data_IF_157681558358
#
_entry.id   IF_157681558358
#
_cell.length_a   1.000
_cell.length_b   1.000
_cell.length_c   1.000
_cell.angle_alpha   90.00
_cell.angle_beta   90.00
_cell.angle_gamma   90.00
#
_symmetry.space_group_name_H-M   'P 1'
#
loop_
_entity.id
_entity.type
_entity.pdbx_description
1 polymer ?
#
# COMPACT_ATOMS: atom_id res chain seq x y z
N UNK A 1 13.45 -18.73 -22.64
CA UNK A 1 13.50 -19.04 -21.24
C UNK A 1 13.12 -17.82 -20.19
N UNK A 2 11.94 -17.68 -20.01
CA UNK A 2 11.31 -16.45 -19.16
C UNK A 2 12.76 -16.62 -17.64
N UNK A 3 12.94 -15.10 -17.37
CA UNK A 3 13.76 -15.03 -16.48
C UNK A 3 13.12 -15.16 -15.31
N UNK A 4 13.42 -16.71 -14.38
CA UNK A 4 12.72 -16.72 -13.00
C UNK A 4 13.92 -15.82 -12.05
N UNK A 5 13.87 -14.49 -12.11
CA UNK A 5 14.24 -13.50 -10.98
C UNK A 5 13.70 -14.05 -9.81
N UNK A 6 14.79 -14.16 -9.15
CA UNK A 6 14.75 -14.18 -7.81
C UNK A 6 13.78 -13.80 -6.87
N UNK A 7 12.85 -14.62 -6.22
CA UNK A 7 11.72 -14.34 -5.40
C UNK A 7 12.03 -13.64 -4.08
N UNK A 8 11.48 -12.30 -4.00
CA UNK A 8 12.26 -11.50 -2.79
C UNK A 8 11.49 -12.11 -1.86
N UNK A 9 12.07 -12.70 -1.02
CA UNK A 9 11.46 -12.89 0.48
C UNK A 9 11.56 -12.17 1.77
N UNK A 10 10.30 -12.52 2.20
CA UNK A 10 9.90 -11.67 3.90
C UNK A 10 11.23 -11.28 4.86
N UNK A 11 12.19 -12.78 5.12
CA UNK A 11 13.39 -12.49 5.90
C UNK A 11 14.67 -11.90 5.41
N UNK A 12 14.36 -11.56 4.10
CA UNK A 12 15.41 -10.14 3.27
C UNK A 12 14.93 -9.36 3.39
N UNK A 13 13.89 -8.93 3.69
CA UNK A 13 13.08 -7.40 3.87
C UNK A 13 13.32 -7.07 5.11
N UNK A 14 13.24 -7.79 5.98
CA UNK A 14 13.50 -7.76 7.71
C UNK A 14 14.53 -6.56 7.96
N UNK A 15 13.59 -5.53 8.60
CA UNK A 15 15.13 -4.49 8.91
C UNK A 15 15.83 -3.66 7.95
N UNK A 16 14.88 -3.82 6.36
CA UNK A 16 15.38 -2.69 5.37
C UNK A 16 14.06 -1.99 5.25
N UNK A 17 14.73 -1.10 4.55
CA UNK A 17 13.62 0.07 3.94
C UNK A 17 13.79 -0.63 2.23
N UNK A 18 12.61 -1.31 1.66
CA UNK A 18 12.51 -1.52 0.28
C UNK A 18 11.51 -0.62 -0.16
N UNK A 19 11.55 -0.28 -1.45
CA UNK A 19 10.93 0.58 -2.51
C UNK A 19 11.05 -0.71 -3.73
N UNK A 20 9.37 -0.84 -3.75
CA UNK A 20 8.92 -1.39 -5.23
C UNK A 20 8.46 -0.73 -6.25
N UNK A 21 9.33 -0.74 -6.97
CA UNK A 21 8.62 -0.16 -8.23
C UNK A 21 8.15 -0.44 -9.49
N UNK A 22 7.88 -0.43 -10.27
CA UNK A 22 7.48 -1.13 -11.57
C UNK A 22 5.65 -0.20 -12.36
N UNK A 23 5.74 -0.59 -13.69
CA UNK A 23 4.76 0.02 -14.45
C UNK A 23 3.22 -0.09 -13.98
N UNK A 24 2.22 0.38 -14.44
CA UNK A 24 0.91 0.07 -14.13
C UNK A 24 0.51 -1.26 -14.28
N UNK A 25 -0.51 -1.93 -13.46
CA UNK A 25 -0.49 -3.20 -13.74
C UNK A 25 0.50 -3.95 -13.57
N UNK A 26 1.82 -4.13 -12.90
CA UNK A 26 2.53 -5.09 -13.30
C UNK A 26 3.24 -5.74 -11.97
N UNK A 27 2.02 -5.89 -11.04
CA UNK A 27 2.20 -6.37 -10.01
C UNK A 27 2.68 -5.96 -8.69
N UNK A 28 2.88 -4.60 -8.53
CA UNK A 28 3.73 -4.34 -7.32
C UNK A 28 2.37 -5.07 -5.95
N UNK A 29 1.53 -4.63 -5.92
CA UNK A 29 0.41 -4.82 -4.68
C UNK A 29 0.73 -6.19 -4.71
N UNK A 30 0.44 -7.21 -5.41
CA UNK A 30 0.58 -8.47 -4.79
C UNK A 30 2.08 -8.73 -4.59
N UNK A 31 2.52 -8.52 -5.17
CA UNK A 31 4.31 -8.60 -4.46
C UNK A 31 4.00 -8.15 -2.50
N UNK A 32 3.71 -6.87 -2.57
CA UNK A 32 3.50 -6.09 -1.31
C UNK A 32 2.40 -7.47 -0.61
N UNK A 33 1.55 -7.92 -1.34
CA UNK A 33 0.15 -8.59 -0.45
C UNK A 33 1.38 -10.14 0.20
N UNK A 34 1.74 -10.53 -0.79
CA UNK A 34 3.16 -11.70 -0.49
C UNK A 34 4.10 -11.13 0.40
N UNK A 35 4.84 -10.44 0.97
CA UNK A 35 5.48 -9.91 1.48
C UNK A 35 5.37 -9.39 3.00
N UNK A 36 3.54 -9.02 2.95
CA UNK A 36 3.27 -8.68 3.80
C UNK A 36 2.47 -10.23 4.47
N UNK A 37 2.14 -11.33 4.18
CA UNK A 37 1.86 -12.08 4.86
C UNK A 37 2.95 -13.33 5.08
N UNK A 38 4.63 -13.10 4.73
CA UNK A 38 5.37 -13.29 5.03
C UNK A 38 5.72 -12.52 6.66
N UNK A 39 5.86 -11.35 6.14
CA UNK A 39 6.33 -10.61 8.14
C UNK A 39 5.06 -10.97 8.57
N UNK A 40 3.68 -11.20 8.55
CA UNK A 40 3.26 -11.15 9.81
C UNK A 40 3.20 -13.04 10.36
N UNK A 41 3.74 -13.61 9.49
CA UNK A 41 4.45 -15.12 10.10
C UNK A 41 5.72 -14.98 10.99
N UNK A 42 6.29 -14.02 10.31
CA UNK A 42 7.69 -13.60 11.03
C UNK A 42 7.56 -12.92 12.28
N UNK A 43 7.31 -12.04 12.55
CA UNK A 43 6.59 -10.65 13.67
C UNK A 43 5.57 -10.85 14.16
N UNK A 44 4.62 -11.38 13.83
CA UNK A 44 3.43 -11.28 14.40
C UNK A 44 2.39 -10.14 13.73
N UNK A 45 1.25 -10.65 13.44
CA UNK A 45 0.35 -9.31 13.09
C UNK A 45 -0.03 -8.20 13.91
N UNK A 46 0.37 -8.62 14.93
CA UNK A 46 0.40 -7.14 15.91
C UNK A 46 1.53 -5.86 16.43
N UNK A 47 2.24 -6.44 15.47
CA UNK A 47 3.79 -5.92 14.92
C UNK A 47 3.80 -5.00 13.49
N UNK A 48 2.26 -5.29 12.68
CA UNK A 48 2.49 -4.50 11.52
C UNK A 48 1.07 -3.35 11.63
N UNK A 49 1.94 -2.18 10.89
CA UNK A 49 1.35 -1.27 10.67
C UNK A 49 0.89 -1.19 8.70
N UNK A 50 -0.41 -0.99 8.06
CA UNK A 50 -0.26 -1.15 6.90
C UNK A 50 -1.14 0.00 6.34
N UNK A 51 -0.72 1.46 5.96
CA UNK A 51 -1.22 2.18 5.52
C UNK A 51 -1.87 1.83 3.84
N UNK A 52 -2.82 1.47 3.75
CA UNK A 52 -2.94 1.54 1.81
C UNK A 52 -3.83 2.74 0.95
N UNK A 53 -2.81 3.45 0.93
CA UNK A 53 -3.15 4.50 -0.10
C UNK A 53 -3.83 4.19 -1.44
N UNK A 54 -4.05 3.03 -1.76
CA UNK A 54 -4.55 2.77 -3.17
C UNK A 54 -6.36 2.56 -3.27
N UNK A 55 -6.22 3.07 -4.52
CA UNK A 55 -7.83 3.18 -4.63
C UNK A 55 -8.58 2.09 -4.69
N UNK A 56 -9.76 1.89 -4.77
CA UNK A 56 -10.77 0.77 -4.75
C UNK A 56 -10.72 0.23 -6.46
N UNK A 57 -10.29 -1.33 -6.49
CA UNK A 57 -10.14 -1.67 -8.20
C UNK A 57 -11.17 -1.05 -8.97
N UNK A 58 -11.01 -0.36 -10.11
CA UNK A 58 -11.98 -0.54 -10.68
C UNK A 58 -11.35 -0.11 -12.31
N UNK A 59 -12.11 -0.89 -12.92
CA UNK A 59 -11.60 -0.83 -14.39
C UNK A 59 -10.39 -2.02 -14.89
N UNK A 60 -9.93 -2.43 -14.01
CA UNK A 60 -8.41 -3.32 -13.78
C UNK A 60 -7.82 -2.67 -13.20
N UNK A 61 -8.13 -0.80 -12.52
CA UNK A 61 -6.94 -0.01 -12.24
C UNK A 61 -6.96 -0.06 -10.83
N UNK A 62 -5.75 0.30 -9.75
CA UNK A 62 -5.46 0.24 -8.75
C UNK A 62 -6.37 -1.07 -8.24
N UNK A 63 -6.53 -0.63 -6.76
CA UNK A 63 -6.67 -2.24 -5.76
C UNK A 63 -6.05 -2.01 -4.55
N UNK A 64 -6.49 -2.61 -3.71
CA UNK A 64 -5.97 -2.40 -2.35
C UNK A 64 -5.35 -3.60 -1.82
N UNK A 65 -4.29 -3.62 -0.71
CA UNK A 65 -3.87 -5.09 -0.47
C UNK A 65 -4.50 -5.84 -0.43
N UNK A 66 -5.39 -5.70 0.37
CA UNK A 66 -6.73 -6.43 0.70
C UNK A 66 -7.66 -7.67 -0.22
N UNK A 67 -7.21 -6.61 -1.75
CA UNK A 67 -7.82 -7.47 -2.91
C UNK A 67 -6.70 -9.12 -2.78
N UNK A 68 -5.29 -9.03 -2.41
CA UNK A 68 -4.81 -10.06 -2.71
C UNK A 68 -4.47 -11.10 -0.88
N UNK A 69 -4.81 -10.05 0.08
CA UNK A 69 -4.56 -10.64 1.29
C UNK A 69 -5.41 -10.72 2.36
N UNK A 70 -5.75 -11.84 2.80
CA UNK A 70 -6.81 -11.45 4.20
C UNK A 70 -6.37 -10.97 5.45
N UNK A 71 -6.25 -10.04 5.82
CA UNK A 71 -5.72 -9.23 7.04
C UNK A 71 -6.51 -10.17 8.57
N UNK A 72 -5.77 -10.65 8.81
CA UNK A 72 -6.25 -11.61 10.26
C UNK A 72 -5.10 -11.10 11.51
N UNK A 73 -5.61 -11.02 12.78
CA UNK A 73 -5.41 -10.60 13.83
C UNK A 73 -5.19 -9.31 13.78
N UNK A 74 -4.43 -8.92 14.26
CA UNK A 74 -4.45 -7.45 15.76
C UNK A 74 -3.53 -6.38 14.36
N UNK A 75 -3.75 -6.73 13.26
CA UNK A 75 -2.76 -5.69 12.27
C UNK A 75 -3.19 -4.89 12.56
N UNK A 76 -2.93 -3.38 12.44
CA UNK A 76 -2.99 -2.11 12.54
C UNK A 76 -3.38 -1.66 10.82
N UNK A 77 -4.39 -1.99 10.38
CA UNK A 77 -4.87 -1.84 8.86
C UNK A 77 -5.56 -0.12 8.64
N UNK A 78 -4.94 0.94 7.74
CA UNK A 78 -5.56 2.50 7.57
C UNK A 78 -5.41 2.37 6.63
N UNK A 79 -6.61 3.07 6.16
CA UNK A 79 -7.44 2.85 4.88
C UNK A 79 -7.87 4.20 5.32
N UNK A 80 -8.22 5.49 3.86
CA UNK A 80 -8.79 6.37 3.41
C UNK A 80 -10.22 6.38 3.52
N UNK A 81 -11.21 6.70 3.53
CA UNK A 81 -12.87 6.19 2.94
C UNK A 81 -12.69 6.79 1.61
N UNK A 82 -12.06 7.58 0.91
CA UNK A 82 -12.04 7.80 -0.43
C UNK A 82 -10.60 7.68 -0.96
N UNK A 83 -9.91 7.65 -1.94
CA UNK A 83 -9.06 8.14 -2.91
C UNK A 83 -9.61 8.26 -4.17
N UNK A 84 -9.34 9.28 -4.39
CA UNK A 84 -9.46 9.96 -6.21
C UNK A 84 -8.35 9.89 -6.68
N UNK A 85 -9.00 9.19 -8.19
CA UNK A 85 -7.45 8.80 -9.30
C UNK A 85 -7.24 10.33 -10.52
N UNK A 86 -6.87 11.32 -9.23
CA UNK A 86 -6.96 12.62 -10.49
C UNK A 86 -5.89 12.43 -11.75
N UNK A 87 -5.44 11.56 -12.18
CA UNK A 87 -4.74 11.61 -13.54
C UNK A 87 -6.01 10.66 -14.27
N UNK A 88 -7.06 9.86 -14.38
CA UNK A 88 -7.79 9.62 -14.49
C UNK A 88 -9.03 10.20 -14.41
N UNK A 89 -9.47 10.51 -13.48
CA UNK A 89 -10.99 11.38 -13.70
C UNK A 89 -11.00 12.56 -13.54
N UNK A 90 -9.88 13.55 -13.19
CA UNK A 90 -9.82 15.09 -13.37
C UNK A 90 -10.03 15.56 -15.34
N UNK A 91 -10.98 16.16 -15.32
CA UNK A 91 -10.77 16.63 -16.71
C UNK A 91 -10.57 17.87 -16.49
N UNK A 92 -9.86 18.43 -15.28
CA UNK A 92 -9.41 19.80 -16.13
C UNK A 92 -8.05 19.70 -14.88
N UNK A 93 -6.98 20.61 -15.07
CA UNK A 93 -5.91 20.93 -14.43
C UNK A 93 -6.31 21.46 -13.07
N UNK A 94 -7.07 22.16 -13.26
CA UNK A 94 -7.54 22.92 -11.71
C UNK A 94 -8.35 21.46 -10.85
N UNK A 95 -9.12 20.48 -11.91
CA UNK A 95 -9.53 19.31 -11.10
C UNK A 95 -8.72 18.51 -10.69
N UNK A 96 -7.29 18.15 -11.58
CA UNK A 96 -6.75 16.77 -10.92
C UNK A 96 -6.08 17.79 -9.66
N UNK A 97 -5.57 18.99 -9.79
CA UNK A 97 -4.90 19.32 -8.54
C UNK A 97 -6.05 19.62 -7.08
N UNK A 98 -7.34 19.51 -7.66
CA UNK A 98 -8.40 19.50 -6.79
C UNK A 98 -8.44 17.99 -5.78
N UNK A 99 -8.26 17.27 -6.74
CA UNK A 99 -8.28 15.40 -6.38
C UNK A 99 -6.99 15.04 -5.69
N UNK A 100 -5.67 16.06 -5.78
CA UNK A 100 -4.77 15.75 -5.11
C UNK A 100 -4.96 16.06 -3.86
N UNK A 101 -5.03 17.42 -4.03
CA UNK A 101 -5.22 17.89 -2.15
C UNK A 101 -6.20 16.97 -1.40
N UNK A 102 -7.78 16.51 -2.04
CA UNK A 102 -8.51 16.36 -1.26
C UNK A 102 -8.03 14.78 -1.04
N UNK A 103 -6.97 14.09 -1.72
CA UNK A 103 -6.34 12.60 -1.71
C UNK A 103 -5.33 13.02 0.00
N UNK A 104 -4.41 14.14 -0.03
CA UNK A 104 -3.94 14.99 0.98
C UNK A 104 -4.39 14.84 2.47
N UNK A 105 -5.40 15.73 2.02
CA UNK A 105 -6.51 15.96 3.41
C UNK A 105 -6.93 14.23 3.88
N UNK A 106 -7.29 13.42 3.27
CA UNK A 106 -8.06 12.04 3.79
C UNK A 106 -6.68 11.19 4.16
N UNK A 107 -5.17 11.71 3.18
CA UNK A 107 -4.25 10.53 3.76
C UNK A 107 -3.43 11.11 4.63
N UNK A 108 -3.13 12.46 5.34
CA UNK A 108 -2.56 13.01 6.29
C UNK A 108 -2.89 12.63 7.55
N UNK A 109 -4.20 12.28 8.33
CA UNK A 109 -4.47 11.97 9.33
C UNK A 109 -3.44 10.33 9.61
N UNK A 110 -3.84 9.41 8.67
CA UNK A 110 -3.06 7.96 8.62
C UNK A 110 -1.72 8.30 8.90
N UNK A 111 -1.48 9.30 8.37
CA UNK A 111 0.25 8.90 8.49
C UNK A 111 0.63 9.85 10.32
N UNK A 112 -0.36 10.56 10.22
CA UNK A 112 0.13 11.19 11.79
C UNK A 112 -0.41 10.34 12.43
N UNK A 113 -0.94 9.21 12.19
CA UNK A 113 -1.73 8.21 13.36
C UNK A 113 -0.57 7.07 13.79
N UNK A 114 -0.11 6.71 12.63
CA UNK A 114 1.66 6.17 12.43
C UNK A 114 2.08 6.63 13.44
N UNK A 115 2.42 7.58 13.30
CA UNK A 115 3.79 8.45 13.64
C UNK A 115 4.07 8.87 15.10
N UNK A 116 2.37 9.05 15.68
CA UNK A 116 2.08 8.90 17.34
C UNK A 116 2.45 7.70 17.69
N UNK A 117 2.00 6.69 17.51
CA UNK A 117 2.07 5.22 17.99
C UNK A 117 2.62 4.42 16.81
N UNK A 118 4.22 3.95 16.71
CA UNK A 118 4.84 3.41 15.15
C UNK A 118 4.78 1.99 15.80
N UNK A 119 4.45 1.23 14.76
CA UNK A 119 4.86 -0.15 14.80
C UNK A 119 6.24 -0.90 14.37
N UNK A 120 6.28 -1.94 14.13
CA UNK A 120 7.93 -2.30 14.00
C UNK A 120 8.29 -2.52 12.68
N UNK A 121 6.87 -2.46 11.59
CA UNK A 121 7.52 -3.12 10.54
C UNK A 121 6.11 -1.85 10.02
N UNK A 122 5.96 -0.97 8.95
CA UNK A 122 5.07 -0.59 8.04
C UNK A 122 5.33 -0.91 6.93
N UNK A 123 4.00 -0.89 6.39
CA UNK A 123 3.87 -1.22 4.55
C UNK A 123 3.10 -0.09 4.48
N UNK A 124 3.35 1.01 3.13
CA UNK A 124 2.74 2.03 2.78
C UNK A 124 2.62 1.39 1.72
N UNK A 125 1.08 1.35 0.83
CA UNK A 125 0.76 0.84 -0.15
C UNK A 125 0.32 2.37 -1.18
N UNK A 126 0.97 2.07 -2.43
CA UNK A 126 0.30 3.16 -3.48
C UNK A 126 0.47 4.76 -2.94
N UNK A 127 1.82 4.94 -2.96
CA UNK A 127 2.31 6.37 -2.60
C UNK A 127 1.87 7.34 -3.62
N UNK A 128 1.24 7.78 -4.15
CA UNK A 128 0.90 8.53 -5.08
C UNK A 128 1.67 10.32 -4.98
#
# INVERSE_FOLDING_TARGET
MKNRGSVLKGREILGKKVLILGEAGSGKTKLAARLLKALMKLVGSGKITVIDLAPQRTGGIGGKITDYVSLTGEINYLSPEKVYMPRLTGASPKQVLRYAELNKENMEPLLKRFIQNPTEVLILNDVT
#
